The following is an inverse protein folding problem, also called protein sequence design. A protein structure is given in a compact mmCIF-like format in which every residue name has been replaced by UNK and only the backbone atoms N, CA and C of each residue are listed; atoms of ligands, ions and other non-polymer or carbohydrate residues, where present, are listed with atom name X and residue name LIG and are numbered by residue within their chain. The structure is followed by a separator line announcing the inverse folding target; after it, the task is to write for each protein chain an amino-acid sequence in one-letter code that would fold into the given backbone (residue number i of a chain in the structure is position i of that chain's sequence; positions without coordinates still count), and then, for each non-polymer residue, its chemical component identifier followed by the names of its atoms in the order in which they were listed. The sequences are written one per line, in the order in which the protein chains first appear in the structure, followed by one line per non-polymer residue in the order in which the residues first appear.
data_IF_437825981101
#
_entry.id   IF_437825981101
#
_cell.length_a   1.000
_cell.length_b   1.000
_cell.length_c   1.000
_cell.angle_alpha   90.00
_cell.angle_beta   90.00
_cell.angle_gamma   90.00
#
_symmetry.space_group_name_H-M   'P 1'
#
loop_
_entity.id
_entity.type
_entity.pdbx_description
1 polymer ?
#
# COMPACT_ATOMS: atom_id res chain seq x y z
N UNK A 1 26.02 40.88 14.39
CA UNK A 1 27.35 39.66 14.46
C UNK A 1 26.32 38.13 14.49
N UNK A 2 25.07 37.86 14.98
CA UNK A 2 24.57 36.46 15.07
C UNK A 2 23.82 35.91 13.94
N UNK A 3 23.82 37.10 12.83
CA UNK A 3 23.21 37.00 11.23
C UNK A 3 24.10 36.00 10.79
N UNK A 4 25.15 36.25 10.97
CA UNK A 4 26.51 35.79 9.89
C UNK A 4 27.10 34.33 10.59
N UNK A 5 26.86 34.45 11.49
CA UNK A 5 27.17 32.70 12.75
C UNK A 5 26.10 32.01 11.96
N UNK A 6 24.68 32.12 11.75
CA UNK A 6 23.55 31.66 11.41
C UNK A 6 23.85 31.27 9.71
N UNK A 7 24.08 32.48 8.80
CA UNK A 7 24.19 32.36 7.43
C UNK A 7 25.56 30.97 7.03
N UNK A 8 26.25 31.15 8.07
CA UNK A 8 27.44 30.08 8.03
C UNK A 8 27.25 28.88 7.96
N UNK A 9 26.51 28.36 9.54
CA UNK A 9 26.08 27.50 9.90
C UNK A 9 25.10 26.73 8.47
N UNK A 10 24.43 27.30 7.86
CA UNK A 10 22.90 27.40 7.00
C UNK A 10 24.03 26.34 5.56
N UNK A 11 25.52 27.60 5.14
CA UNK A 11 25.85 27.43 4.45
C UNK A 11 27.06 25.98 4.38
N UNK A 12 27.18 25.35 5.80
CA UNK A 12 27.81 23.76 6.29
C UNK A 12 26.70 23.13 6.24
N UNK A 13 25.45 23.28 6.33
CA UNK A 13 24.61 22.15 6.47
C UNK A 13 24.29 22.25 5.05
N UNK A 14 23.68 23.00 3.98
CA UNK A 14 23.61 22.75 2.91
C UNK A 14 25.15 21.84 2.05
N UNK A 15 26.19 22.57 2.26
CA UNK A 15 27.06 21.39 1.50
C UNK A 15 27.23 20.01 2.41
N UNK A 16 26.86 20.25 3.41
CA UNK A 16 26.90 18.57 3.90
C UNK A 16 25.58 17.90 3.38
N UNK A 17 24.78 18.63 3.22
CA UNK A 17 23.17 17.55 2.54
C UNK A 17 23.49 17.17 0.93
N UNK A 18 24.13 18.19 0.40
CA UNK A 18 24.57 17.51 -0.85
C UNK A 18 25.36 16.90 -1.14
N UNK A 19 26.48 17.13 -0.21
CA UNK A 19 27.12 15.90 -0.57
C UNK A 19 27.26 14.46 0.16
N UNK A 20 25.87 14.24 0.99
CA UNK A 20 25.14 12.99 1.62
C UNK A 20 24.16 12.81 0.07
N UNK A 21 23.46 13.45 -0.40
CA UNK A 21 22.70 13.27 -1.46
C UNK A 21 23.48 12.48 -2.86
N UNK A 22 24.56 13.27 -3.00
CA UNK A 22 25.46 12.70 -4.11
C UNK A 22 26.03 11.40 -3.84
N UNK A 23 26.50 11.21 -2.35
CA UNK A 23 26.66 9.78 -1.89
C UNK A 23 25.45 8.46 -2.30
N UNK A 24 24.75 9.54 -1.78
CA UNK A 24 23.69 8.18 -1.92
C UNK A 24 23.30 7.96 -3.33
N UNK A 25 22.84 8.94 -4.57
CA UNK A 25 22.75 8.38 -5.89
C UNK A 25 23.95 7.90 -6.22
N UNK A 26 25.05 8.31 -6.22
CA UNK A 26 26.11 6.86 -6.72
C UNK A 26 25.95 5.89 -6.23
N UNK A 27 25.64 5.15 -4.83
CA UNK A 27 25.08 3.63 -4.77
C UNK A 27 24.49 3.58 -5.27
N UNK A 28 22.96 4.24 -5.73
CA UNK A 28 21.78 4.19 -5.80
C UNK A 28 22.54 3.57 -7.77
N UNK A 29 23.17 4.47 -8.30
CA UNK A 29 23.61 4.10 -10.02
C UNK A 29 24.55 2.81 -9.91
N UNK A 30 25.10 2.51 -8.92
CA UNK A 30 26.61 1.60 -8.64
C UNK A 30 25.47 0.02 -8.75
N UNK A 31 24.28 0.24 -7.87
CA UNK A 31 23.51 -1.13 -7.25
C UNK A 31 22.55 -0.97 -8.43
N UNK A 32 22.78 -2.26 -9.25
CA UNK A 32 21.20 -2.07 -10.55
C UNK A 32 20.01 -2.60 -9.72
N UNK A 33 19.28 -2.11 -9.30
CA UNK A 33 18.22 -1.98 -8.18
C UNK A 33 17.12 -1.80 -9.67
N UNK A 34 16.57 -2.56 -10.38
CA UNK A 34 15.18 -2.32 -10.82
C UNK A 34 14.34 -1.83 -9.82
N UNK A 35 13.87 -0.32 -9.78
CA UNK A 35 12.84 -0.06 -8.92
C UNK A 35 13.03 1.21 -7.67
N UNK A 36 14.28 1.76 -7.94
CA UNK A 36 14.22 2.97 -7.07
C UNK A 36 13.55 4.08 -7.50
N UNK A 37 12.68 4.14 -6.09
CA UNK A 37 11.18 4.65 -6.35
C UNK A 37 11.42 5.80 -5.59
N UNK A 38 12.48 6.85 -5.41
CA UNK A 38 13.01 7.74 -4.81
C UNK A 38 13.15 9.25 -6.01
N UNK A 39 13.49 9.01 -7.45
CA UNK A 39 13.19 9.85 -8.50
C UNK A 39 11.58 10.35 -8.27
N UNK A 40 10.56 9.75 -8.05
CA UNK A 40 8.97 9.69 -7.98
C UNK A 40 8.88 10.41 -6.83
N UNK A 41 9.47 10.27 -5.96
CA UNK A 41 9.05 10.85 -4.63
C UNK A 41 9.82 12.29 -4.90
N UNK A 42 10.81 12.63 -5.12
CA UNK A 42 11.62 13.53 -5.78
C UNK A 42 10.84 14.88 -6.66
N UNK A 43 10.59 14.17 -7.59
CA UNK A 43 9.11 14.71 -8.30
C UNK A 43 8.26 15.26 -7.96
N UNK A 44 7.98 15.48 -7.33
CA UNK A 44 6.45 15.56 -6.09
C UNK A 44 6.93 17.37 -5.83
N UNK A 45 5.46 18.36 -5.09
CA UNK A 45 5.87 19.56 -4.60
C UNK A 45 6.21 19.11 -3.04
N UNK A 46 6.81 20.41 -3.15
CA UNK A 46 7.08 20.34 -1.36
C UNK A 46 5.75 20.78 -0.94
N UNK A 47 5.13 19.72 -0.12
CA UNK A 47 4.25 20.20 0.40
C UNK A 47 4.04 21.06 2.00
N UNK A 48 5.29 21.72 1.96
CA UNK A 48 5.29 22.44 3.38
C UNK A 48 4.60 23.18 4.27
N UNK A 49 3.67 23.86 3.07
CA UNK A 49 2.88 25.02 3.00
C UNK A 49 1.70 24.31 3.42
N UNK A 50 1.28 23.12 3.26
CA UNK A 50 -0.30 22.55 3.48
C UNK A 50 -0.30 22.25 4.96
N UNK A 51 1.25 22.29 5.68
CA UNK A 51 1.40 21.23 7.54
C UNK A 51 1.39 22.58 8.62
N UNK A 52 1.24 23.78 7.51
CA UNK A 52 1.51 24.89 8.56
C UNK A 52 0.03 25.05 8.72
N UNK A 53 -1.20 24.49 8.48
CA UNK A 53 -2.45 25.02 9.21
C UNK A 53 -3.10 23.74 10.44
N UNK A 54 -2.29 22.64 10.39
CA UNK A 54 -2.36 21.38 10.75
C UNK A 54 -2.21 21.30 12.39
N UNK A 55 -2.57 22.01 13.51
CA UNK A 55 -2.52 22.17 15.19
C UNK A 55 -2.95 20.69 15.52
N UNK A 56 -1.93 20.43 16.01
CA UNK A 56 -1.78 19.12 16.89
C UNK A 56 -3.29 18.38 16.86
N UNK A 57 -3.45 17.52 16.39
CA UNK A 57 -4.41 16.12 16.69
C UNK A 57 -3.64 15.08 17.20
N UNK A 58 -3.15 14.99 19.01
CA UNK A 58 -2.63 13.55 19.16
C UNK A 58 -3.57 12.23 18.47
N UNK A 59 -2.83 11.36 18.06
CA UNK A 59 -3.82 10.10 17.86
C UNK A 59 -4.04 9.32 18.59
N UNK A 60 -5.61 9.33 18.94
CA UNK A 60 -6.54 8.84 19.91
C UNK A 60 -5.74 7.25 19.87
N UNK A 61 -5.20 6.72 20.27
CA UNK A 61 -5.31 5.37 20.88
C UNK A 61 -6.61 4.29 20.66
N UNK A 62 -7.69 4.52 19.40
CA UNK A 62 -8.76 3.62 19.33
C UNK A 62 -7.86 2.28 19.26
N UNK A 63 -8.48 1.53 20.41
CA UNK A 63 -8.30 0.25 20.29
C UNK A 63 -9.28 -0.18 19.53
N UNK A 64 -8.70 -0.27 18.09
CA UNK A 64 -9.77 -0.75 16.72
C UNK A 64 -9.37 -2.41 17.58
N UNK A 65 -10.16 -2.89 17.57
CA UNK A 65 -9.91 -4.74 17.79
C UNK A 65 -9.62 -4.82 16.29
N UNK A 66 -8.22 -5.92 15.80
CA UNK A 66 -7.29 -5.27 14.84
C UNK A 66 -8.54 -6.72 13.60
N UNK A 67 -9.68 -5.49 12.74
CA UNK A 67 -9.81 -6.42 11.67
C UNK A 67 -8.32 -7.06 11.22
N UNK A 68 -8.66 -8.53 10.44
CA UNK A 68 -8.34 -9.20 9.98
C UNK A 68 -7.73 -8.52 9.17
N UNK A 69 -6.23 -8.35 8.61
CA UNK A 69 -5.56 -7.54 7.69
C UNK A 69 -5.97 -7.96 6.65
N UNK A 70 -6.80 -7.13 5.72
CA UNK A 70 -7.45 -7.51 4.20
C UNK A 70 -6.42 -7.54 3.34
N UNK A 71 -5.90 -6.97 3.28
CA UNK A 71 -4.69 -7.05 2.49
C UNK A 71 -3.53 -8.03 2.61
N UNK A 72 -3.65 -8.82 1.76
CA UNK A 72 -2.58 -9.93 1.56
C UNK A 72 -0.97 -9.53 2.38
N UNK A 73 -0.53 -8.21 1.53
CA UNK A 73 0.93 -8.13 2.16
C UNK A 73 1.46 -7.86 3.21
N UNK A 74 -0.13 -7.17 4.07
CA UNK A 74 0.39 -7.19 5.39
C UNK A 74 -0.20 -8.41 6.56
N UNK A 75 -0.54 -9.17 5.98
CA UNK A 75 -1.17 -10.38 6.77
C UNK A 75 0.39 -11.47 7.46
N UNK A 76 0.26 -12.20 8.21
CA UNK A 76 1.14 -12.99 9.09
C UNK A 76 1.37 -13.99 7.83
N UNK A 77 2.92 -14.83 7.94
CA UNK A 77 2.61 -16.33 7.20
C UNK A 77 1.55 -16.98 7.51
N UNK A 78 1.50 -17.27 8.74
CA UNK A 78 0.50 -18.05 9.39
C UNK A 78 -1.05 -17.86 8.89
N UNK A 79 -1.52 -16.20 8.78
CA UNK A 79 -2.65 -16.37 8.36
C UNK A 79 -2.91 -16.30 6.62
N UNK A 80 -1.69 -16.08 6.10
CA UNK A 80 -1.71 -16.53 4.83
C UNK A 80 -2.07 -18.10 4.43
N UNK A 81 -1.26 -18.89 5.08
CA UNK A 81 -2.09 -20.16 4.70
C UNK A 81 -3.22 -19.95 4.80
N UNK A 82 -3.57 -20.29 6.52
CA UNK A 82 -5.20 -20.06 6.36
C UNK A 82 -6.19 -19.38 5.67
N UNK A 83 -5.91 -18.63 5.12
CA UNK A 83 -6.73 -18.05 4.34
C UNK A 83 -6.72 -18.86 2.83
N UNK A 84 -5.45 -18.93 2.28
CA UNK A 84 -5.20 -19.89 1.42
C UNK A 84 -6.04 -21.53 1.08
N UNK A 85 -5.88 -22.10 2.61
CA UNK A 85 -6.87 -23.58 2.67
C UNK A 85 -8.26 -23.07 2.75
N UNK A 86 -8.38 -22.17 2.99
CA UNK A 86 -9.81 -21.59 2.88
C UNK A 86 -9.94 -21.57 1.42
N UNK A 87 -9.52 -21.07 0.72
CA UNK A 87 -9.71 -20.70 -0.74
C UNK A 87 -9.72 -22.14 -1.59
N UNK A 88 -8.76 -22.59 -1.38
CA UNK A 88 -8.63 -24.15 -1.63
C UNK A 88 -9.81 -25.19 -1.16
N UNK A 89 -10.25 -25.10 0.12
CA UNK A 89 -11.89 -25.38 0.09
C UNK A 89 -13.15 -25.02 -0.60
N UNK A 90 -12.87 -23.59 -0.55
CA UNK A 90 -14.34 -23.04 -1.72
C UNK A 90 -14.01 -23.77 -3.05
N UNK A 91 -12.45 -23.68 -3.41
CA UNK A 91 -12.46 -24.12 -5.20
C UNK A 91 -12.77 -25.63 -5.34
N UNK A 92 -12.36 -26.42 -4.24
CA UNK A 92 -12.91 -27.79 -4.21
C UNK A 92 -14.33 -28.25 -4.11
N UNK A 93 -14.96 -27.58 -3.13
CA UNK A 93 -16.58 -27.43 -3.22
C UNK A 93 -17.04 -27.05 -4.91
N UNK A 94 -16.56 -26.27 -5.49
CA UNK A 94 -17.16 -25.73 -7.03
C UNK A 94 -16.50 -27.08 -7.93
N UNK A 95 -15.40 -27.37 -7.87
CA UNK A 95 -14.77 -28.37 -8.62
C UNK A 95 -15.60 -29.86 -8.74
N UNK A 96 -16.27 -29.91 -7.49
CA UNK A 96 -17.01 -31.21 -6.85
C UNK A 96 -18.53 -31.25 -7.24
N UNK A 97 -18.49 -29.91 -7.59
CA UNK A 97 -20.11 -29.79 -8.13
C UNK A 97 -20.63 -30.68 -9.68
N UNK A 98 -21.42 -31.55 -9.77
CA UNK A 98 -21.79 -32.11 -11.13
C UNK A 98 -22.26 -30.74 -12.08
N UNK A 99 -22.87 -29.80 -11.52
CA UNK A 99 -23.08 -28.99 -12.87
C UNK A 99 -22.29 -28.09 -13.40
N UNK A 100 -20.78 -27.38 -12.23
CA UNK A 100 -19.68 -27.39 -12.74
C UNK A 100 -18.98 -27.89 -13.76
N UNK A 101 -19.27 -29.49 -13.05
CA UNK A 101 -18.25 -30.57 -14.53
C UNK A 101 -18.81 -30.59 -15.24
N UNK A 102 -20.22 -30.70 -15.72
CA UNK A 102 -21.36 -30.54 -16.98
C UNK A 102 -20.93 -29.72 -17.74
N UNK A 103 -20.64 -28.32 -16.96
CA UNK A 103 -20.21 -27.05 -17.99
C UNK A 103 -20.20 -26.26 -17.51
N UNK A 104 -18.82 -25.66 -17.20
CA UNK A 104 -18.46 -24.62 -16.34
C UNK A 104 -18.98 -23.10 -16.63
N UNK A 105 -18.74 -23.22 -17.93
CA UNK A 105 -18.76 -21.77 -18.16
C UNK A 105 -19.99 -20.87 -18.10
N UNK A 106 -21.20 -22.34 -18.52
CA UNK A 106 -22.57 -22.03 -17.73
C UNK A 106 -22.63 -21.43 -16.31
N UNK A 107 -22.00 -22.71 -15.95
CA UNK A 107 -22.01 -22.36 -13.80
C UNK A 107 -21.41 -20.83 -13.87
N UNK A 108 -20.55 -20.89 -14.42
CA UNK A 108 -19.59 -19.60 -14.15
C UNK A 108 -20.43 -18.21 -14.05
N UNK A 109 -21.30 -18.22 -15.83
CA UNK A 109 -22.32 -17.06 -16.21
C UNK A 109 -23.40 -17.09 -15.30
N UNK A 110 -23.68 -18.06 -14.79
CA UNK A 110 -24.85 -17.86 -14.41
C UNK A 110 -25.01 -17.55 -12.57
N UNK A 111 -23.67 -17.85 -12.12
CA UNK A 111 -23.06 -17.63 -10.85
C UNK A 111 -22.96 -15.79 -10.60
N UNK A 112 -22.14 -14.93 -11.79
CA UNK A 112 -21.95 -13.95 -12.26
C UNK A 112 -23.53 -13.20 -12.34
N UNK A 113 -24.26 -13.70 -12.99
CA UNK A 113 -25.67 -12.99 -13.44
C UNK A 113 -26.55 -12.75 -11.69
N UNK A 114 -26.77 -13.68 -11.38
CA UNK A 114 -27.19 -13.62 -9.80
C UNK A 114 -26.20 -13.09 -9.18
N UNK A 115 -24.97 -12.78 -9.14
CA UNK A 115 -24.21 -11.36 -8.17
C UNK A 115 -24.30 -10.34 -8.98
N UNK A 116 -24.64 -9.77 -10.32
CA UNK A 116 -25.12 -8.88 -10.49
C UNK A 116 -26.29 -8.09 -9.99
N UNK A 117 -27.37 -8.96 -10.33
CA UNK A 117 -28.82 -8.60 -9.86
C UNK A 117 -28.74 -8.51 -8.19
N UNK A 118 -27.94 -9.57 -7.10
CA UNK A 118 -28.05 -9.03 -6.12
C UNK A 118 -27.55 -7.67 -5.64
N UNK A 119 -26.51 -7.51 -6.31
CA UNK A 119 -25.77 -6.18 -6.20
C UNK A 119 -26.13 -4.86 -6.30
N UNK A 120 -27.14 -4.95 -7.28
CA UNK A 120 -28.30 -4.32 -7.81
C UNK A 120 -29.50 -4.17 -6.33
N UNK A 121 -29.69 -4.87 -5.47
CA UNK A 121 -30.74 -4.71 -5.03
C UNK A 121 -29.79 -4.42 -2.92
N UNK A 122 -28.79 -4.08 -3.26
CA UNK A 122 -28.29 -4.05 -1.71
C UNK A 122 -26.88 -4.32 -1.14
N UNK A 123 -26.42 -2.61 -1.65
CA UNK A 123 -25.77 -1.62 -1.29
C UNK A 123 -25.54 -0.27 -1.36
N UNK A 124 -26.67 0.85 -1.13
CA UNK A 124 -26.14 1.92 -1.03
C UNK A 124 -24.69 2.52 -0.20
N UNK A 125 -23.84 2.58 -1.16
CA UNK A 125 -22.17 3.09 -0.12
C UNK A 125 -22.70 4.58 0.36
#
# INVERSE_FOLDING_TARGET
MKLRKERWLQKIESVKIMKQKRKAEAKRKATPVVGDMQPLMEALPELSDLTAGGRGRKPVKSHIAKAEPSDFCLMKQAQKHRLLEKEVARFHEVITDPKYRANPLMAISNHLSKRLRLGEEGNPL
#
